data_IF_779713940210
#
_entry.id   IF_779713940210
#
_cell.length_a   1.000
_cell.length_b   1.000
_cell.length_c   1.000
_cell.angle_alpha   90.00
_cell.angle_beta   90.00
_cell.angle_gamma   90.00
#
_symmetry.space_group_name_H-M   'P 1'
#
loop_
_entity.id
_entity.type
_entity.pdbx_description
1 polymer ?
#
# COMPACT_ATOMS: atom_id res chain seq x y z
N UNK A 1 -2.89 -15.66 21.32
CA UNK A 1 -2.64 -14.42 21.26
C UNK A 1 -2.63 -13.89 20.15
N UNK A 2 -3.42 -13.79 19.10
CA UNK A 2 -3.34 -13.46 18.05
C UNK A 2 -2.54 -12.07 17.96
N UNK A 3 -0.83 -12.55 17.18
CA UNK A 3 -0.59 -11.09 17.28
C UNK A 3 -0.45 -10.23 16.40
N UNK A 4 -0.93 -8.52 16.45
CA UNK A 4 -1.85 -7.98 16.00
C UNK A 4 -0.63 -7.12 14.77
N UNK A 5 -0.96 -7.49 13.25
CA UNK A 5 0.17 -6.89 12.22
C UNK A 5 -0.44 -5.52 11.97
N UNK A 6 0.69 -5.05 11.25
CA UNK A 6 0.96 -3.76 10.33
C UNK A 6 0.96 -4.33 8.90
N UNK A 7 0.11 -4.21 8.02
CA UNK A 7 -0.09 -4.73 7.05
C UNK A 7 0.34 -3.98 5.96
N UNK A 8 0.92 -3.59 5.15
CA UNK A 8 0.84 -2.56 3.93
C UNK A 8 0.29 -3.32 2.89
N UNK A 9 -0.55 -2.33 2.39
CA UNK A 9 -1.47 -2.96 1.26
C UNK A 9 -0.84 -2.06 -0.06
N UNK A 10 -0.12 -3.03 -0.85
CA UNK A 10 0.25 -2.59 -1.84
C UNK A 10 -0.09 -3.26 -3.54
N UNK A 11 -0.53 -2.23 -4.10
CA UNK A 11 -1.29 -1.93 -5.41
C UNK A 11 -1.22 -0.92 -6.18
N UNK A 12 -2.19 -0.61 -7.60
CA UNK A 12 -1.72 -0.15 -8.15
C UNK A 12 -2.30 1.44 -8.23
N UNK A 13 -2.00 2.37 -7.83
CA UNK A 13 -2.53 3.79 -7.53
C UNK A 13 -2.76 4.56 -9.36
N UNK A 14 -1.36 5.24 -9.36
CA UNK A 14 -1.44 5.94 -10.70
C UNK A 14 -1.21 4.43 -12.01
N UNK A 15 -0.50 3.59 -11.95
CA UNK A 15 -0.33 2.48 -12.81
C UNK A 15 -0.11 3.11 -13.99
N UNK A 16 0.54 3.93 -14.62
CA UNK A 16 0.99 4.41 -15.60
C UNK A 16 -0.12 5.72 -16.43
N UNK A 17 -1.06 5.54 -15.84
CA UNK A 17 -2.06 6.62 -16.04
C UNK A 17 -1.69 7.73 -15.94
N UNK A 18 -2.63 8.69 -16.41
CA UNK A 18 -2.52 9.86 -16.52
C UNK A 18 -4.20 10.23 -16.26
N UNK A 19 -4.90 9.58 -15.74
CA UNK A 19 -6.70 9.78 -15.42
C UNK A 19 -6.68 9.64 -14.05
N UNK A 20 -7.34 11.02 -13.37
CA UNK A 20 -7.55 10.80 -12.33
C UNK A 20 -8.91 9.98 -11.65
N UNK A 21 -9.93 9.91 -12.61
CA UNK A 21 -10.87 9.00 -12.00
C UNK A 21 -10.22 7.48 -11.60
N UNK A 22 -9.53 6.82 -12.75
CA UNK A 22 -8.74 5.78 -12.42
C UNK A 22 -8.06 5.87 -10.99
N UNK A 23 -7.12 6.49 -10.90
CA UNK A 23 -6.32 6.44 -9.74
C UNK A 23 -7.48 6.60 -8.86
N UNK A 24 -8.59 7.53 -8.85
CA UNK A 24 -9.71 7.19 -7.49
C UNK A 24 -9.92 5.89 -7.63
N UNK A 25 -10.80 5.30 -8.48
CA UNK A 25 -10.78 3.81 -8.85
C UNK A 25 -9.95 3.08 -7.63
N UNK A 26 -8.75 2.98 -8.37
CA UNK A 26 -7.41 2.09 -7.80
C UNK A 26 -7.26 2.07 -6.24
N UNK A 27 -7.34 3.73 -5.96
CA UNK A 27 -7.54 4.02 -4.02
C UNK A 27 -8.72 3.70 -3.69
N UNK A 28 -9.82 3.65 -4.34
CA UNK A 28 -10.85 2.85 -3.28
C UNK A 28 -10.71 1.74 -3.17
N UNK A 29 -10.25 0.87 -4.21
CA UNK A 29 -10.07 -0.80 -4.23
C UNK A 29 -8.81 -1.15 -2.92
N UNK A 30 -7.86 -0.26 -2.93
CA UNK A 30 -6.73 -0.61 -1.98
C UNK A 30 -7.24 -0.34 -1.24
N UNK A 31 -8.55 0.59 -0.58
CA UNK A 31 -8.77 0.89 1.03
C UNK A 31 -9.89 -0.17 1.00
N UNK A 32 -11.05 -0.74 -0.08
CA UNK A 32 -11.36 -2.02 0.26
C UNK A 32 -10.70 -2.75 0.86
N UNK A 33 -9.29 -3.34 0.05
CA UNK A 33 -8.45 -4.06 0.63
C UNK A 33 -7.85 -4.05 1.86
N UNK A 34 -7.52 -2.72 2.70
CA UNK A 34 -7.29 -2.24 3.73
C UNK A 34 -8.78 -3.44 4.92
N UNK A 35 -9.98 -2.45 4.36
CA UNK A 35 -11.06 -3.37 5.32
C UNK A 35 -10.63 -4.28 5.55
N UNK A 36 -11.07 -5.34 4.94
CA UNK A 36 -10.54 -6.43 4.84
C UNK A 36 -9.52 -7.09 5.27
N UNK A 37 -8.09 -6.21 5.91
CA UNK A 37 -7.07 -6.88 6.22
C UNK A 37 -7.98 -6.28 8.08
N UNK A 38 -8.74 -4.93 8.43
CA UNK A 38 -9.04 -4.93 9.32
C UNK A 38 -9.93 -6.10 9.83
N UNK A 39 -11.03 -6.70 9.27
CA UNK A 39 -11.84 -7.37 9.29
C UNK A 39 -10.60 -8.76 9.80
N UNK A 40 -10.04 -9.22 9.57
CA UNK A 40 -9.04 -9.97 9.95
C UNK A 40 -8.38 -9.56 11.56
N UNK A 41 -8.39 -8.96 12.16
CA UNK A 41 -7.96 -8.18 12.98
C UNK A 41 -6.65 -7.44 13.39
N UNK A 42 -6.18 -7.22 12.08
CA UNK A 42 -4.20 -6.54 11.64
C UNK A 42 -4.97 -5.26 11.50
N UNK A 43 -3.66 -4.38 11.09
CA UNK A 43 -3.76 -2.92 11.37
C UNK A 43 -3.06 -2.86 9.91
N UNK A 44 -4.24 -2.07 9.10
CA UNK A 44 -4.20 -2.16 7.49
C UNK A 44 -3.04 -0.52 7.24
N UNK A 45 -2.45 -0.70 6.69
CA UNK A 45 -0.91 0.30 6.13
C UNK A 45 -0.98 0.67 4.33
N UNK A 46 -1.87 2.04 3.63
CA UNK A 46 -1.84 2.55 2.25
C UNK A 46 -0.57 3.52 2.63
N UNK A 47 0.44 3.32 1.99
CA UNK A 47 1.42 4.83 1.93
C UNK A 47 0.75 5.96 1.07
N UNK A 48 0.21 5.53 -0.05
CA UNK A 48 -1.21 6.47 -0.89
C UNK A 48 -1.66 7.38 0.17
N UNK A 49 -2.50 7.15 1.25
CA UNK A 49 -3.46 7.53 2.09
C UNK A 49 -2.37 8.29 2.83
N UNK A 50 -1.00 7.71 3.41
CA UNK A 50 -0.23 8.94 4.16
C UNK A 50 0.29 9.96 2.85
N UNK A 51 0.60 9.89 2.02
CA UNK A 51 1.65 10.47 0.99
C UNK A 51 0.57 11.75 0.16
N UNK A 52 -0.80 11.66 -0.17
CA UNK A 52 -1.16 11.93 -0.70
C UNK A 52 -2.42 13.59 -0.36
N UNK A 53 -2.39 13.25 1.06
CA UNK A 53 -3.33 14.69 1.49
C UNK A 53 -2.19 16.00 1.75
N UNK A 54 -0.77 15.30 1.73
CA UNK A 54 0.28 15.80 1.96
C UNK A 54 0.79 16.97 0.52
N UNK A 55 0.74 15.75 -0.45
CA UNK A 55 0.73 16.56 -2.26
C UNK A 55 -0.43 17.35 -2.15
N UNK A 56 -1.85 16.96 -2.03
CA UNK A 56 -2.66 17.77 -2.27
C UNK A 56 -2.85 19.70 -1.72
N UNK A 57 -1.56 19.53 -0.33
CA UNK A 57 -1.60 20.89 0.15
C UNK A 57 -0.26 21.81 -0.49
N UNK A 58 0.88 20.89 -0.63
CA UNK A 58 1.99 21.62 -1.31
C UNK A 58 1.72 21.73 -2.86
N UNK A 59 1.29 20.78 -4.02
CA UNK A 59 1.07 21.15 -4.95
C UNK A 59 1.38 19.62 -5.57
N UNK A 60 1.15 19.11 -6.56
CA UNK A 60 0.90 17.76 -7.76
C UNK A 60 2.49 17.93 -8.22
N UNK A 61 2.94 18.89 -8.22
CA UNK A 61 4.51 18.77 -8.93
C UNK A 61 5.25 18.14 -7.99
N UNK A 62 4.97 17.86 -6.29
CA UNK A 62 5.77 17.48 -5.49
C UNK A 62 5.08 16.06 -5.72
N UNK A 63 4.11 15.32 -6.42
CA UNK A 63 3.62 14.23 -6.59
C UNK A 63 5.07 12.89 -6.03
N UNK A 64 5.95 13.27 -7.60
CA UNK A 64 7.23 12.35 -7.98
C UNK A 64 8.38 12.07 -6.41
N UNK A 65 8.61 13.79 -5.71
CA UNK A 65 9.66 13.48 -4.53
C UNK A 65 8.66 13.48 -3.63
N UNK A 66 7.70 12.84 -3.04
CA UNK A 66 6.82 12.63 -1.96
C UNK A 66 6.07 11.53 -1.58
N UNK A 67 5.89 10.98 -2.92
CA UNK A 67 4.54 9.84 -3.40
C UNK A 67 5.45 8.69 -2.57
N UNK A 68 6.79 8.19 -3.38
CA UNK A 68 7.25 6.70 -3.33
C UNK A 68 8.24 6.70 -2.29
N UNK A 69 9.11 8.06 -1.55
CA UNK A 69 9.55 8.11 0.10
C UNK A 69 9.00 7.84 0.90
N UNK A 70 7.55 8.36 0.96
CA UNK A 70 6.86 8.50 2.19
C UNK A 70 5.97 7.04 2.22
N UNK A 71 5.58 6.41 0.91
CA UNK A 71 5.13 4.54 1.07
C UNK A 71 6.13 3.67 1.26
N UNK A 72 7.11 4.49 1.17
CA UNK A 72 8.31 3.20 1.33
C UNK A 72 9.03 3.40 2.36
N UNK A 73 9.03 4.57 3.26
CA UNK A 73 9.33 4.64 4.54
C UNK A 73 7.92 4.18 5.86
N UNK A 74 6.47 3.85 5.19
CA UNK A 74 5.73 3.37 5.77
C UNK A 74 5.83 1.74 5.89
N UNK A 75 6.71 1.10 4.33
CA UNK A 75 6.74 -0.43 4.30
C UNK A 75 7.92 -0.72 5.01
N UNK A 76 8.96 0.13 5.26
CA UNK A 76 9.76 -0.02 6.84
C UNK A 76 9.40 -0.59 7.76
N UNK A 77 7.95 -0.15 7.86
CA UNK A 77 7.65 -0.14 9.98
C UNK A 77 6.66 -1.04 9.71
N UNK A 78 6.32 -1.87 8.79
CA UNK A 78 4.77 -3.19 8.57
C UNK A 78 5.89 -4.23 8.97
N UNK A 79 4.69 -5.24 8.97
CA UNK A 79 5.45 -6.48 9.53
C UNK A 79 5.02 -7.58 8.52
N UNK A 80 4.10 -7.07 7.53
CA UNK A 80 3.65 -7.70 6.46
C UNK A 80 3.14 -6.82 5.61
N UNK A 81 3.27 -7.76 4.14
CA UNK A 81 2.77 -6.80 2.96
C UNK A 81 1.78 -7.60 2.22
N UNK A 82 0.25 -6.92 1.86
CA UNK A 82 -0.32 -7.40 0.80
C UNK A 82 -0.12 -6.85 -0.63
N UNK A 83 0.32 -7.87 -1.46
CA UNK A 83 0.27 -7.21 -3.03
C UNK A 83 -0.96 -7.64 -3.77
N UNK A 84 -1.69 -6.81 -4.29
CA UNK A 84 -3.09 -6.82 -4.60
C UNK A 84 -2.94 -6.52 -6.15
N UNK A 85 -4.30 -6.22 -7.03
CA UNK A 85 -4.21 -5.98 -8.22
C UNK A 85 -3.35 -6.02 -9.30
N UNK A 86 -3.62 -5.61 -10.39
CA UNK A 86 -2.35 -5.17 -11.79
C UNK A 86 -0.57 -4.97 -11.58
N UNK A 87 -0.13 -4.89 -12.45
CA UNK A 87 1.45 -4.39 -12.61
C UNK A 87 1.12 -3.07 -12.31
N UNK A 88 2.39 -2.97 -11.32
CA UNK A 88 2.69 -1.52 -10.19
C UNK A 88 4.01 -1.39 -9.77
N UNK A 89 4.69 -0.57 -10.67
CA UNK A 89 6.20 -1.03 -10.17
C UNK A 89 6.62 -0.03 -8.45
N UNK A 90 5.40 0.47 -8.55
CA UNK A 90 5.72 1.52 -7.17
C UNK A 90 5.02 0.26 -5.87
N UNK A 91 4.22 -0.43 -6.42
CA UNK A 91 3.85 -1.78 -5.29
C UNK A 91 4.88 -2.94 -5.08
N UNK A 92 5.39 -2.73 -6.31
CA UNK A 92 7.01 -4.20 -6.64
C UNK A 92 7.97 -3.69 -5.67
N UNK A 93 8.47 -2.46 -5.58
CA UNK A 93 9.23 -1.99 -4.86
C UNK A 93 9.10 -1.90 -3.09
N UNK A 94 7.57 -1.56 -2.99
CA UNK A 94 7.17 -1.76 -0.93
C UNK A 94 7.57 -3.61 -0.92
N UNK A 95 6.86 -4.28 -1.67
CA UNK A 95 7.27 -5.73 -2.10
C UNK A 95 8.70 -6.20 -1.81
N UNK A 96 9.43 -5.65 -2.60
CA UNK A 96 11.07 -5.81 -2.63
C UNK A 96 11.45 -5.22 -0.96
N UNK A 97 11.30 -4.42 -0.03
CA UNK A 97 11.40 -4.10 1.04
C UNK A 97 11.47 -5.53 2.13
N UNK A 98 9.94 -5.99 2.06
CA UNK A 98 9.82 -7.07 2.77
C UNK A 98 10.39 -8.31 2.32
N UNK A 99 10.66 -8.39 1.00
CA UNK A 99 11.28 -9.57 0.64
C UNK A 99 13.18 -9.25 1.17
N UNK A 100 13.54 -8.29 1.57
CA UNK A 100 14.69 -8.08 2.36
C UNK A 100 14.92 -8.24 3.24
N UNK A 101 13.86 -8.03 3.85
CA UNK A 101 13.84 -8.17 5.05
C UNK A 101 13.46 -9.38 5.79
N UNK A 102 12.98 -10.84 4.69
CA UNK A 102 12.15 -11.61 4.98
C UNK A 102 10.87 -11.85 5.91
N UNK A 103 10.48 -10.50 5.70
CA UNK A 103 8.96 -10.94 6.14
C UNK A 103 8.05 -11.52 4.99
N UNK A 104 6.81 -11.53 5.72
CA UNK A 104 5.82 -12.04 4.97
C UNK A 104 5.34 -11.34 3.99
N UNK A 105 4.75 -11.79 2.66
CA UNK A 105 4.51 -11.32 1.47
C UNK A 105 2.90 -12.36 1.13
N UNK A 106 2.09 -11.17 1.01
CA UNK A 106 1.05 -12.19 0.69
C UNK A 106 0.19 -11.55 -0.64
N UNK A 107 -0.14 -12.86 -1.73
CA UNK A 107 -1.15 -12.31 -2.66
C UNK A 107 -2.33 -12.14 -2.66
N UNK A 108 -3.11 -13.01 -1.77
CA UNK A 108 -4.45 -12.88 -1.50
C UNK A 108 -5.24 -12.52 0.31
N UNK A 109 -6.04 -12.34 0.22
CA UNK A 109 -6.45 -11.98 1.62
C UNK A 109 -6.90 -13.42 2.28
N UNK A 110 -6.99 -14.56 2.07
CA UNK A 110 -6.81 -15.63 2.19
C UNK A 110 -5.24 -16.34 2.75
N UNK A 111 -4.84 -15.75 2.27
CA UNK A 111 -3.18 -16.31 3.27
C UNK A 111 -2.40 -15.43 4.43
N UNK A 112 -3.74 -14.30 4.71
CA UNK A 112 -3.47 -13.74 5.62
C UNK A 112 -4.08 -14.14 6.94
N UNK A 113 -3.00 -14.81 8.15
CA UNK A 113 -3.71 -15.32 9.33
C UNK A 113 -4.80 -14.64 10.13
N UNK A 114 -5.71 -15.13 11.18
CA UNK A 114 -7.12 -14.10 11.71
C UNK A 114 -5.76 -13.92 13.01
#
# INVERSE_FOLDING_TARGET
>A
MNNKMYIMIAGPYTAGSSDPEQWNRNHQELNQYAYEVFQKGHIPVIGVNVALPIIETVGDDKFKELMMPISLAMAERCDAVLRVGGPSSGADREVEIFRKKGLPIYFSLDEIPE
#
